data_IF_672425052533
#
_entry.id   IF_672425052533
#
_cell.length_a   1.000
_cell.length_b   1.000
_cell.length_c   1.000
_cell.angle_alpha   90.00
_cell.angle_beta   90.00
_cell.angle_gamma   90.00
#
_symmetry.space_group_name_H-M   'P 1'
#
loop_
_entity.id
_entity.type
_entity.pdbx_description
1 polymer ?
#
# COMPACT_ATOMS: atom_id res chain seq x y z
N UNK A 1 8.26 -40.05 -18.65
CA UNK A 1 9.35 -38.88 -18.58
C UNK A 1 8.34 -37.84 -18.92
N UNK A 2 6.96 -37.38 -20.17
CA UNK A 2 7.06 -36.15 -20.17
C UNK A 2 6.01 -35.81 -18.90
N UNK A 3 5.34 -36.77 -18.22
CA UNK A 3 4.71 -36.43 -17.30
C UNK A 3 5.11 -35.94 -15.96
N UNK A 4 6.42 -36.36 -15.49
CA UNK A 4 6.97 -35.96 -14.81
C UNK A 4 7.93 -34.55 -15.05
N UNK A 5 8.04 -34.23 -16.14
CA UNK A 5 8.74 -32.94 -16.51
C UNK A 5 7.46 -31.92 -16.48
N UNK A 6 5.85 -31.84 -16.51
CA UNK A 6 5.03 -31.13 -16.72
C UNK A 6 4.65 -31.23 -14.92
N UNK A 7 4.71 -32.06 -14.39
CA UNK A 7 4.60 -31.96 -12.98
C UNK A 7 5.63 -30.52 -12.10
N UNK A 8 7.02 -31.31 -12.87
CA UNK A 8 7.88 -30.36 -12.12
C UNK A 8 7.75 -28.75 -12.84
N UNK A 9 7.25 -28.58 -14.07
CA UNK A 9 7.29 -27.16 -14.65
C UNK A 9 6.15 -26.35 -13.81
N UNK A 10 4.86 -27.15 -13.71
CA UNK A 10 3.87 -26.60 -12.97
C UNK A 10 4.41 -25.64 -11.47
N UNK A 11 4.82 -26.95 -10.48
CA UNK A 11 5.32 -26.80 -9.44
C UNK A 11 6.71 -25.65 -9.46
N UNK A 12 7.44 -24.88 -10.75
CA UNK A 12 8.06 -24.17 -10.62
C UNK A 12 7.21 -22.93 -10.79
N UNK A 13 6.37 -22.56 -11.90
CA UNK A 13 5.02 -21.60 -12.32
C UNK A 13 4.75 -21.51 -10.74
N UNK A 14 4.23 -21.81 -10.40
CA UNK A 14 3.40 -22.12 -8.43
C UNK A 14 4.11 -21.33 -7.78
N UNK A 15 5.38 -21.45 -7.44
CA UNK A 15 6.55 -21.11 -6.27
C UNK A 15 7.04 -19.81 -6.98
N UNK A 16 7.27 -19.54 -8.35
CA UNK A 16 7.66 -18.01 -8.79
C UNK A 16 6.42 -17.15 -8.83
N UNK A 17 4.67 -17.60 -8.71
CA UNK A 17 3.84 -16.34 -8.59
C UNK A 17 3.95 -16.12 -6.91
N UNK A 18 4.26 -17.53 -6.23
CA UNK A 18 4.13 -17.38 -4.90
C UNK A 18 4.97 -16.20 -4.52
N UNK A 19 6.30 -16.14 -5.16
CA UNK A 19 7.26 -15.18 -4.36
C UNK A 19 7.21 -13.81 -5.17
N UNK A 20 5.99 -13.64 -6.27
CA UNK A 20 5.77 -12.41 -6.78
C UNK A 20 4.70 -11.95 -5.68
N UNK A 21 4.10 -12.63 -5.71
CA UNK A 21 2.68 -12.19 -4.96
C UNK A 21 3.29 -11.79 -3.39
N UNK A 22 4.03 -12.24 -2.52
CA UNK A 22 4.77 -11.85 -1.37
C UNK A 22 5.43 -11.01 -1.43
N UNK A 23 6.21 -10.48 -2.57
CA UNK A 23 7.10 -9.30 -2.73
C UNK A 23 5.78 -8.15 -3.45
N UNK A 24 4.98 -8.18 -3.99
CA UNK A 24 3.54 -7.10 -3.81
C UNK A 24 3.10 -7.12 -2.41
N UNK A 25 3.05 -7.87 -1.49
CA UNK A 25 2.35 -7.80 -0.52
C UNK A 25 3.68 -6.99 0.60
N UNK A 26 4.70 -6.91 0.52
CA UNK A 26 5.61 -6.33 1.39
C UNK A 26 6.12 -4.82 0.46
N UNK A 27 5.92 -4.47 -0.82
CA UNK A 27 5.54 -3.26 -1.39
C UNK A 27 4.48 -2.53 -0.66
N UNK A 28 3.02 -2.87 -1.17
CA UNK A 28 1.87 -2.67 -0.21
C UNK A 28 1.88 -2.02 1.41
N UNK A 29 2.08 -3.05 1.79
CA UNK A 29 2.96 -2.64 3.38
C UNK A 29 3.65 -1.30 3.60
N UNK A 30 4.68 -1.82 3.00
CA UNK A 30 5.50 -0.06 3.08
C UNK A 30 4.96 1.34 2.55
N UNK A 31 4.31 0.67 1.31
CA UNK A 31 3.10 2.50 1.03
C UNK A 31 2.27 2.51 2.08
N UNK A 32 1.63 1.83 2.35
CA UNK A 32 0.62 1.83 3.58
C UNK A 32 1.46 3.04 4.58
N UNK A 33 2.03 2.26 5.22
CA UNK A 33 3.32 2.57 6.61
C UNK A 33 3.64 4.29 5.87
N UNK A 34 4.13 4.23 4.62
CA UNK A 34 4.53 5.61 4.03
C UNK A 34 3.48 6.84 4.46
N UNK A 35 2.45 6.13 3.45
CA UNK A 35 1.37 7.08 3.59
C UNK A 35 0.61 7.52 5.18
N UNK A 36 0.94 6.74 5.58
CA UNK A 36 -0.10 7.21 7.23
C UNK A 36 1.50 8.21 7.90
N UNK A 37 2.51 7.81 7.81
CA UNK A 37 3.25 9.02 8.05
C UNK A 37 3.59 10.08 7.37
N UNK A 38 3.27 10.26 6.30
CA UNK A 38 3.13 11.42 5.81
C UNK A 38 1.90 12.19 5.84
N UNK A 39 0.46 11.67 5.96
CA UNK A 39 -0.79 12.02 6.69
C UNK A 39 -0.58 12.24 7.92
N UNK A 40 0.49 11.83 8.93
CA UNK A 40 0.50 12.24 10.61
C UNK A 40 0.97 13.40 10.27
N UNK A 41 2.42 13.88 9.65
CA UNK A 41 2.91 14.78 9.15
C UNK A 41 2.28 16.13 8.55
N UNK A 42 1.66 15.76 7.68
CA UNK A 42 0.50 16.97 7.24
C UNK A 42 -0.47 17.21 7.92
N UNK A 43 -0.98 16.44 9.07
CA UNK A 43 -1.92 16.81 10.03
C UNK A 43 -1.08 17.62 11.30
N UNK A 44 -0.15 16.91 11.56
CA UNK A 44 0.33 17.85 12.79
C UNK A 44 1.42 19.34 11.75
N UNK A 45 1.49 19.44 11.16
CA UNK A 45 2.17 20.40 10.04
C UNK A 45 0.36 21.51 10.03
N UNK A 46 -0.40 20.86 9.41
CA UNK A 46 -1.39 21.94 9.92
C UNK A 46 -2.21 22.41 11.18
N UNK A 47 -1.86 22.10 11.93
CA UNK A 47 -2.25 22.12 13.46
C UNK A 47 -1.28 23.70 13.55
N UNK A 48 -0.22 24.23 12.81
CA UNK A 48 0.69 25.17 13.20
C UNK A 48 0.39 26.30 11.75
N UNK A 49 -0.49 26.08 11.25
CA UNK A 49 -1.06 26.87 10.08
C UNK A 49 -1.87 28.44 10.70
N UNK A 50 -0.93 29.49 10.11
CA UNK A 50 -1.54 30.74 10.49
C UNK A 50 -2.00 31.61 9.21
N UNK A 51 -1.65 30.82 8.31
CA UNK A 51 -2.32 31.87 7.11
C UNK A 51 -3.20 30.87 5.97
N UNK A 52 -3.95 31.91 5.45
CA UNK A 52 -5.26 31.15 4.78
C UNK A 52 -5.42 30.21 3.83
N UNK A 53 -4.13 30.64 2.89
CA UNK A 53 -3.46 30.13 1.63
C UNK A 53 -2.89 28.91 2.38
N UNK A 54 -2.36 28.63 3.47
CA UNK A 54 -1.45 27.42 3.79
C UNK A 54 -2.23 26.26 4.18
N UNK A 55 -3.86 27.06 4.48
CA UNK A 55 -5.09 26.27 5.10
C UNK A 55 -5.31 25.40 4.18
N UNK A 56 -5.46 25.88 2.67
CA UNK A 56 -6.16 25.33 1.55
C UNK A 56 -5.05 24.38 0.95
N UNK A 57 -3.89 24.65 0.87
CA UNK A 57 -2.94 23.51 1.07
C UNK A 57 -2.42 22.37 1.37
N UNK A 58 -2.31 22.46 2.66
CA UNK A 58 -2.76 21.32 3.87
C UNK A 58 -4.43 20.86 3.56
N UNK A 59 -5.34 21.32 3.69
CA UNK A 59 -6.30 21.04 3.20
C UNK A 59 -6.57 19.95 2.16
N UNK A 60 -5.92 20.25 1.24
CA UNK A 60 -5.83 19.30 -0.18
C UNK A 60 -5.09 18.54 -0.15
N UNK A 61 -3.31 18.60 0.85
CA UNK A 61 -2.45 17.44 1.47
C UNK A 61 -3.15 16.52 1.87
N UNK A 62 -3.94 16.77 2.63
CA UNK A 62 -4.71 15.71 3.78
C UNK A 62 -5.72 15.12 3.12
N UNK A 63 -6.50 15.68 2.59
CA UNK A 63 -7.17 15.14 1.69
C UNK A 63 -7.02 13.74 0.73
N UNK A 64 -5.77 14.10 -0.14
CA UNK A 64 -5.14 13.06 -0.54
C UNK A 64 -4.54 11.95 -0.26
N UNK A 65 -3.76 12.24 1.00
CA UNK A 65 -3.29 11.11 1.94
C UNK A 65 -4.70 10.21 2.09
N UNK A 66 -5.86 10.63 2.58
CA UNK A 66 -6.23 10.26 3.41
C UNK A 66 -7.27 9.35 2.49
N UNK A 67 -7.58 9.98 1.15
CA UNK A 67 -7.99 8.70 0.03
C UNK A 67 -6.82 7.73 -0.71
N UNK A 68 -5.48 8.39 -0.73
CA UNK A 68 -4.48 7.11 -0.65
C UNK A 68 -4.74 5.92 0.05
N UNK A 69 -4.74 6.49 1.62
CA UNK A 69 -4.59 5.57 2.21
C UNK A 69 -5.91 4.21 2.52
N UNK A 70 -7.22 5.10 2.23
CA UNK A 70 -8.50 4.46 2.03
C UNK A 70 -8.12 3.28 0.73
N UNK A 71 -7.38 3.88 -0.18
CA UNK A 71 -7.61 2.57 -1.21
C UNK A 71 -6.36 1.86 -0.90
N UNK A 72 -5.40 2.51 -0.49
CA UNK A 72 -4.09 0.86 -0.37
C UNK A 72 -4.76 0.36 1.04
N UNK A 73 -5.74 0.57 1.96
CA UNK A 73 -6.53 -0.19 3.04
C UNK A 73 -7.40 -1.50 2.19
N UNK A 74 -7.94 -1.09 1.19
CA UNK A 74 -9.06 -1.28 0.31
C UNK A 74 -8.31 -2.94 -0.60
N UNK A 75 -6.92 -2.34 -0.99
CA UNK A 75 -6.39 -2.94 -2.18
C UNK A 75 -5.41 -4.21 -0.80
N UNK A 76 -5.26 -3.94 0.52
CA UNK A 76 -4.76 -4.84 1.40
C UNK A 76 -5.56 -5.83 1.73
N UNK A 77 -7.13 -5.62 2.32
CA UNK A 77 -8.41 -6.22 2.32
C UNK A 77 -8.11 -7.33 1.37
N UNK A 78 -8.32 -6.56 0.16
CA UNK A 78 -8.97 -7.30 -1.45
C UNK A 78 -7.80 -8.76 -1.71
N UNK A 79 -6.01 -8.39 -1.08
CA UNK A 79 -5.23 -9.66 -1.21
C UNK A 79 -5.48 -10.63 0.28
N UNK A 80 -6.27 -9.92 1.28
CA UNK A 80 -6.40 -10.83 2.36
C UNK A 80 -5.14 -10.50 3.72
N UNK A 81 -5.34 -9.29 3.63
CA UNK A 81 -4.08 -8.87 4.76
C UNK A 81 -5.63 -7.99 5.50
N UNK A 82 -5.90 -8.58 6.78
CA UNK A 82 -6.88 -7.84 7.32
C UNK A 82 -6.76 -7.04 8.83
N UNK A 83 -5.09 -7.25 9.26
CA UNK A 83 -4.77 -6.70 10.59
C UNK A 83 -4.03 -5.56 10.07
N UNK A 84 -4.65 -4.48 9.69
CA UNK A 84 -4.18 -3.08 9.30
C UNK A 84 -5.26 -2.29 9.83
#
# INVERSE_FOLDING_TARGET
MEISLNKALNNVVKTSEAKALASERVILLKEIEKVKGELQKAYKNFDYVNDSLMVDYYTYQIKAYETMFEFLIKKAKTMGINEL
#
